data_IF_061554302574
#
_entry.id   IF_061554302574
#
_cell.length_a   1.000
_cell.length_b   1.000
_cell.length_c   1.000
_cell.angle_alpha   90.00
_cell.angle_beta   90.00
_cell.angle_gamma   90.00
#
_symmetry.space_group_name_H-M   'P 1'
#
loop_
_entity.id
_entity.type
_entity.pdbx_description
1 polymer ?
#
# COMPACT_ATOMS: atom_id res chain seq x y z
N UNK A 1 29.82 7.02 -11.24
CA UNK A 1 28.48 7.30 -10.51
C UNK A 1 28.84 8.70 -10.20
N UNK A 2 27.74 9.49 -10.80
CA UNK A 2 27.79 11.05 -10.19
C UNK A 2 27.48 10.93 -8.46
N UNK A 3 27.60 11.68 -7.74
CA UNK A 3 27.87 11.70 -6.48
C UNK A 3 25.94 11.89 -6.05
N UNK A 4 25.41 11.02 -5.86
CA UNK A 4 23.82 11.23 -5.59
C UNK A 4 23.80 12.47 -4.20
N UNK A 5 24.49 12.76 -3.85
CA UNK A 5 24.28 13.19 -2.25
C UNK A 5 24.57 15.14 -3.21
N UNK A 6 24.81 15.66 -4.12
CA UNK A 6 24.78 16.72 -4.25
C UNK A 6 23.44 17.02 -5.60
N UNK A 7 22.84 15.78 -5.19
CA UNK A 7 21.55 15.86 -6.41
C UNK A 7 20.44 16.55 -6.20
N UNK A 8 19.46 17.19 -6.51
CA UNK A 8 18.11 17.92 -5.71
C UNK A 8 17.56 16.39 -5.92
N UNK A 9 16.36 16.31 -5.25
CA UNK A 9 15.57 14.92 -5.12
C UNK A 9 14.55 14.95 -5.87
N UNK A 10 14.15 15.72 -6.63
CA UNK A 10 13.47 15.95 -8.05
C UNK A 10 14.31 15.45 -9.27
N UNK A 11 15.28 15.86 -9.58
CA UNK A 11 16.43 15.17 -10.63
C UNK A 11 16.89 14.00 -10.28
N UNK A 12 16.82 13.16 -9.19
CA UNK A 12 17.51 11.73 -8.61
C UNK A 12 15.53 11.15 -9.02
N UNK A 13 14.87 11.58 -8.09
CA UNK A 13 13.43 10.88 -8.46
C UNK A 13 13.12 10.91 -10.28
N UNK A 14 13.23 11.92 -10.87
CA UNK A 14 13.89 12.06 -12.63
C UNK A 14 14.62 10.64 -13.28
N UNK A 15 15.78 10.43 -12.44
CA UNK A 15 17.19 9.38 -12.47
C UNK A 15 16.16 7.91 -12.73
N UNK A 16 15.95 7.85 -10.90
CA UNK A 16 15.01 6.85 -10.46
C UNK A 16 13.97 6.34 -11.38
N UNK A 17 12.83 6.68 -11.95
CA UNK A 17 11.83 6.54 -12.71
C UNK A 17 12.09 6.10 -13.98
N UNK A 18 13.04 6.81 -14.30
CA UNK A 18 14.05 6.70 -16.25
C UNK A 18 14.31 5.07 -16.25
N UNK A 19 14.68 4.46 -14.87
CA UNK A 19 15.00 3.09 -14.83
C UNK A 19 14.03 2.22 -15.50
N UNK A 20 13.04 2.75 -15.04
CA UNK A 20 11.90 1.85 -16.18
C UNK A 20 12.17 1.39 -17.70
N UNK A 21 12.73 2.34 -18.02
CA UNK A 21 13.33 2.13 -19.77
C UNK A 21 14.42 0.72 -19.92
N UNK A 22 15.16 0.61 -18.83
CA UNK A 22 15.61 -1.03 -18.62
C UNK A 22 15.18 -2.08 -18.34
N UNK A 23 13.78 -2.22 -17.75
CA UNK A 23 12.44 -3.42 -18.14
C UNK A 23 12.22 -4.19 -18.95
N UNK A 24 13.34 -5.64 -19.04
CA UNK A 24 12.80 -6.37 -19.99
C UNK A 24 11.23 -6.90 -19.77
N UNK A 25 10.85 -7.86 -20.79
CA UNK A 25 9.67 -8.35 -20.77
C UNK A 25 8.87 -8.71 -19.57
N UNK A 26 9.61 -9.47 -18.69
CA UNK A 26 9.17 -9.87 -17.24
C UNK A 26 9.05 -9.23 -16.26
N UNK A 27 9.90 -7.82 -16.54
CA UNK A 27 9.40 -7.04 -15.31
C UNK A 27 8.26 -6.28 -15.91
N UNK A 28 8.27 -6.07 -17.30
CA UNK A 28 7.00 -5.27 -17.18
C UNK A 28 5.72 -6.34 -16.90
N UNK A 29 5.61 -7.99 -17.36
CA UNK A 29 4.44 -8.72 -16.67
C UNK A 29 4.47 -8.65 -15.50
N UNK A 30 5.58 -8.74 -14.62
CA UNK A 30 5.69 -8.58 -13.04
C UNK A 30 5.07 -6.93 -12.10
N UNK A 31 5.49 -5.91 -13.03
CA UNK A 31 5.00 -4.55 -12.65
C UNK A 31 3.22 -4.34 -13.05
N UNK A 32 3.05 -4.86 -13.82
CA UNK A 32 1.33 -4.51 -14.54
C UNK A 32 0.68 -5.22 -13.73
N UNK A 33 1.45 -6.69 -13.55
CA UNK A 33 0.18 -7.75 -12.75
C UNK A 33 -0.07 -6.75 -11.23
N UNK A 34 1.00 -6.43 -10.68
CA UNK A 34 1.59 -6.26 -9.23
C UNK A 34 0.39 -4.71 -9.08
N UNK A 35 0.77 -3.82 -9.84
CA UNK A 35 0.19 -2.51 -9.59
C UNK A 35 -1.44 -2.63 -10.40
N UNK A 36 -1.55 -3.54 -11.17
CA UNK A 36 -3.39 -3.62 -10.96
C UNK A 36 -4.19 -4.49 -10.07
N UNK A 37 -3.16 -5.39 -9.29
CA UNK A 37 -3.60 -5.87 -7.86
C UNK A 37 -3.72 -5.00 -7.10
N UNK A 38 -2.62 -4.35 -7.00
CA UNK A 38 -3.05 -3.16 -5.79
C UNK A 38 -4.17 -2.03 -5.87
N UNK A 39 -3.91 -1.36 -7.40
CA UNK A 39 -4.56 -0.37 -7.86
C UNK A 39 -6.25 -0.77 -7.64
N UNK A 40 -6.75 -2.33 -7.94
CA UNK A 40 -7.52 -2.56 -7.70
C UNK A 40 -8.22 -2.26 -6.53
N UNK A 41 -8.18 -2.47 -5.18
CA UNK A 41 -8.14 -1.99 -3.79
C UNK A 41 -8.48 -0.42 -4.00
N UNK A 42 -7.98 0.69 -4.76
CA UNK A 42 -7.85 1.79 -4.67
C UNK A 42 -9.37 2.00 -5.20
N UNK A 43 -9.70 1.29 -6.94
CA UNK A 43 -10.60 1.58 -7.40
C UNK A 43 -11.62 0.89 -7.39
N UNK A 44 -11.64 -0.15 -6.46
CA UNK A 44 -13.33 -0.97 -5.48
C UNK A 44 -13.62 0.23 -4.75
N UNK A 45 -12.84 0.87 -3.56
CA UNK A 45 -12.87 1.32 -2.60
C UNK A 45 -13.65 3.07 -3.18
N UNK A 46 -12.81 3.26 -4.12
CA UNK A 46 -13.39 4.33 -4.88
C UNK A 46 -14.55 4.83 -5.46
N UNK A 47 -14.90 3.33 -5.94
CA UNK A 47 -15.66 3.27 -6.84
C UNK A 47 -17.23 2.65 -5.24
N UNK A 48 -16.99 2.16 -4.83
CA UNK A 48 -17.58 1.82 -3.61
C UNK A 48 -18.36 3.53 -2.69
N UNK A 49 -17.11 3.97 -2.34
CA UNK A 49 -17.82 5.86 -1.72
C UNK A 49 -18.58 6.16 -2.78
N UNK A 50 -17.92 6.50 -3.85
CA UNK A 50 -18.65 7.58 -5.17
C UNK A 50 -20.57 6.91 -5.03
N UNK A 51 -20.02 5.36 -5.14
CA UNK A 51 -21.69 5.03 -5.05
C UNK A 51 -22.61 5.69 -4.74
N UNK A 52 -21.93 5.35 -3.14
CA UNK A 52 -23.32 5.94 -2.27
C UNK A 52 -23.25 7.31 -1.82
N UNK A 53 -21.95 8.21 -2.18
CA UNK A 53 -22.00 9.47 -2.43
C UNK A 53 -22.93 9.86 -3.20
N UNK A 54 -22.58 9.59 -4.58
CA UNK A 54 -23.80 9.93 -5.68
C UNK A 54 -25.71 9.23 -5.47
N UNK A 55 -25.68 8.74 -4.68
CA UNK A 55 -27.13 8.49 -4.23
C UNK A 55 -27.31 8.93 -2.88
N UNK A 56 -26.74 9.74 -2.38
CA UNK A 56 -26.88 11.18 -0.89
C UNK A 56 -26.34 9.75 0.28
N UNK A 57 -25.77 9.09 0.62
CA UNK A 57 -24.93 8.41 1.12
C UNK A 57 -24.04 9.51 2.14
N UNK A 58 -24.40 9.44 3.26
CA UNK A 58 -23.40 10.14 4.55
C UNK A 58 -22.58 9.46 5.11
N UNK A 59 -21.04 9.98 4.63
CA UNK A 59 -19.85 9.46 5.33
C UNK A 59 -19.39 10.18 5.87
N UNK A 60 -19.21 9.94 7.37
CA UNK A 60 -18.00 10.47 8.13
C UNK A 60 -17.04 10.89 7.31
N UNK A 61 -16.26 11.92 7.63
CA UNK A 61 -15.34 13.12 7.10
C UNK A 61 -13.74 11.98 7.22
N UNK A 62 -13.84 11.32 8.12
CA UNK A 62 -12.52 10.68 8.48
C UNK A 62 -12.40 9.54 7.62
N UNK A 63 -13.59 8.59 7.10
CA UNK A 63 -13.67 7.32 5.84
C UNK A 63 -12.97 8.07 4.80
N UNK A 64 -12.79 9.06 4.71
CA UNK A 64 -11.91 9.16 2.96
C UNK A 64 -10.70 9.26 2.90
N UNK A 65 -9.91 9.32 4.38
CA UNK A 65 -9.30 8.67 4.28
C UNK A 65 -8.57 7.16 4.34
N UNK A 66 -9.34 5.95 4.20
CA UNK A 66 -9.57 5.06 3.62
C UNK A 66 -8.75 4.61 2.39
N UNK A 67 -10.05 5.36 1.25
CA UNK A 67 -9.14 5.67 -0.45
C UNK A 67 -8.04 6.72 -0.52
N UNK A 68 -7.87 7.71 0.23
CA UNK A 68 -6.80 8.45 0.29
C UNK A 68 -5.49 8.10 0.90
N UNK A 69 -4.97 7.00 1.91
CA UNK A 69 -4.45 6.87 2.16
C UNK A 69 -3.74 5.01 1.78
N UNK A 70 -4.95 4.67 0.71
CA UNK A 70 -4.80 3.51 -0.37
C UNK A 70 -4.35 4.06 -1.71
N UNK A 71 -4.63 5.76 -2.15
CA UNK A 71 -3.86 5.97 -3.30
C UNK A 71 -2.69 6.06 -3.07
N UNK A 72 -2.06 7.26 -1.77
CA UNK A 72 -0.42 6.86 -1.35
C UNK A 72 -0.05 5.99 -0.95
N UNK A 73 -0.23 4.71 -1.00
CA UNK A 73 0.31 3.02 -0.95
C UNK A 73 0.68 3.09 -1.89
N UNK A 74 -0.51 3.02 -3.00
CA UNK A 74 -0.66 2.70 -4.47
C UNK A 74 0.83 3.42 -5.20
N UNK A 75 0.70 4.37 -4.66
CA UNK A 75 1.61 5.64 -6.05
C UNK A 75 2.69 5.46 -5.39
N UNK A 76 2.90 4.97 -4.30
CA UNK A 76 4.30 4.94 -3.33
C UNK A 76 5.04 3.62 -4.22
N UNK A 77 4.34 2.42 -3.91
CA UNK A 77 4.45 0.71 -4.44
C UNK A 77 5.13 1.15 -5.85
N UNK A 78 4.40 2.18 -6.68
CA UNK A 78 4.45 2.46 -8.00
C UNK A 78 6.11 2.64 -8.13
N UNK A 79 5.97 3.45 -7.43
CA UNK A 79 7.90 3.97 -7.41
C UNK A 79 8.99 3.10 -6.90
N UNK A 80 8.59 1.97 -6.11
CA UNK A 80 8.90 1.00 -5.11
C UNK A 80 9.31 0.28 -6.03
N UNK A 81 8.23 -0.54 -7.13
CA UNK A 81 8.57 -1.25 -7.69
C UNK A 81 9.45 -0.89 -8.71
N UNK A 82 9.67 0.30 -9.53
CA UNK A 82 10.50 0.19 -10.40
C UNK A 82 12.11 0.17 -9.56
N UNK A 83 12.54 0.14 -8.82
CA UNK A 83 13.90 -0.13 -8.48
C UNK A 83 13.86 -1.29 -7.81
N UNK A 84 12.99 -2.25 -7.94
CA UNK A 84 12.69 -4.07 -7.41
C UNK A 84 13.21 -4.45 -8.58
N UNK A 85 12.60 -3.88 -9.83
CA UNK A 85 12.71 -4.40 -11.32
C UNK A 85 13.99 -3.88 -12.28
N UNK A 86 15.04 -2.99 -11.39
CA UNK A 86 15.93 -2.91 -12.02
C UNK A 86 17.27 -2.46 -10.61
N UNK A 87 17.22 -1.66 -9.83
CA UNK A 87 18.68 -1.45 -8.69
C UNK A 87 18.53 -2.53 -8.48
N UNK A 88 17.58 -2.94 -7.72
CA UNK A 88 17.47 -3.94 -6.36
C UNK A 88 17.46 -5.54 -6.48
N UNK A 89 17.64 -5.79 -7.72
CA UNK A 89 17.51 -7.11 -8.18
C UNK A 89 17.56 -8.29 -7.32
N UNK A 90 19.03 -8.00 -6.46
CA UNK A 90 19.63 -8.91 -5.73
C UNK A 90 19.78 -8.53 -4.53
N UNK A 91 19.52 -7.46 -3.96
CA UNK A 91 18.93 -7.52 -2.62
C UNK A 91 17.34 -7.94 -2.23
N UNK A 92 16.32 -8.22 -2.57
CA UNK A 92 15.11 -8.96 -3.32
C UNK A 92 15.80 -10.63 -2.66
N UNK A 93 16.78 -10.96 -3.82
CA UNK A 93 17.28 -12.57 -3.46
C UNK A 93 17.68 -12.56 -2.12
N UNK A 94 18.20 -11.67 -1.20
CA UNK A 94 18.53 -12.18 -0.40
C UNK A 94 17.87 -12.34 0.81
N UNK A 95 16.61 -11.73 0.72
CA UNK A 95 15.90 -12.19 1.62
C UNK A 95 14.50 -10.88 1.79
N UNK A 96 15.04 -9.85 1.34
CA UNK A 96 13.72 -8.93 1.02
C UNK A 96 12.61 -9.07 0.30
N UNK A 97 12.58 -9.85 -0.38
CA UNK A 97 11.76 -10.66 -1.24
C UNK A 97 10.55 -11.39 -0.41
N UNK A 98 11.40 -11.72 0.69
CA UNK A 98 10.19 -12.98 1.56
C UNK A 98 9.14 -12.29 2.20
N UNK A 99 10.47 -10.77 2.98
CA UNK A 99 9.56 -10.24 3.59
C UNK A 99 8.28 -9.30 3.01
N UNK A 100 8.17 -8.93 1.89
CA UNK A 100 7.90 -8.64 0.99
C UNK A 100 6.18 -9.41 0.87
N UNK A 101 6.21 -11.02 0.67
CA UNK A 101 5.43 -11.25 0.62
C UNK A 101 4.48 -11.66 1.80
N UNK A 102 5.38 -11.79 3.04
CA UNK A 102 4.45 -11.82 4.41
C UNK A 102 3.91 -10.75 4.69
N UNK A 103 4.35 -9.37 4.34
CA UNK A 103 3.23 -7.83 4.08
C UNK A 103 2.43 -8.14 3.48
N UNK A 104 2.30 -8.29 1.69
CA UNK A 104 1.48 -8.56 0.83
C UNK A 104 0.00 -9.47 1.44
N UNK A 105 0.35 -10.89 1.94
CA UNK A 105 -0.53 -11.58 2.84
C UNK A 105 -1.32 -11.26 3.88
N UNK A 106 -0.37 -10.21 5.05
CA UNK A 106 -0.70 -10.11 6.06
C UNK A 106 -1.60 -9.05 5.80
N UNK A 107 -1.03 -8.01 4.88
CA UNK A 107 -2.27 -6.94 4.65
C UNK A 107 -3.36 -6.90 3.83
N UNK A 108 -3.21 -7.82 2.55
CA UNK A 108 -4.60 -8.22 2.06
C UNK A 108 -5.37 -8.33 3.14
N UNK A 109 -5.23 -9.94 3.60
CA UNK A 109 -6.14 -10.85 4.19
C UNK A 109 -6.50 -9.93 5.64
N UNK A 110 -5.83 -8.74 6.30
CA UNK A 110 -6.61 -7.69 7.30
C UNK A 110 -7.53 -6.86 6.46
N UNK A 111 -7.60 -6.82 5.65
CA UNK A 111 -8.52 -6.13 4.27
C UNK A 111 -9.90 -6.78 4.30
N UNK A 112 -9.36 -8.11 3.89
CA UNK A 112 -10.40 -9.22 4.17
C UNK A 112 -11.41 -9.35 5.70
N UNK A 113 -10.91 -9.62 5.79
CA UNK A 113 -11.11 -9.73 7.69
C UNK A 113 -12.08 -8.69 8.30
N UNK A 114 -11.60 -7.46 7.47
CA UNK A 114 -12.33 -6.03 7.96
C UNK A 114 -13.39 -5.96 7.28
N UNK A 115 -13.54 -6.64 5.74
CA UNK A 115 -14.77 -6.51 5.16
C UNK A 115 -15.31 -7.30 6.18
N UNK A 116 -14.69 -8.45 5.99
CA UNK A 116 -16.24 -9.87 6.91
C UNK A 116 -16.63 -9.45 8.12
N UNK A 117 -15.76 -7.99 9.10
CA UNK A 117 -16.22 -8.11 10.32
C UNK A 117 -17.44 -7.29 9.90
N UNK A 118 -18.09 -6.86 9.13
CA UNK A 118 -19.47 -5.93 8.64
C UNK A 118 -20.40 -7.11 9.15
N UNK A 119 -20.79 -8.30 8.76
CA UNK A 119 -21.67 -9.54 9.09
C UNK A 119 -20.81 -10.40 9.75
N UNK A 120 -19.56 -10.62 10.38
CA UNK A 120 -19.32 -11.54 11.45
C UNK A 120 -18.13 -11.13 12.25
N UNK A 121 -18.28 -9.90 12.83
CA UNK A 121 -17.55 -9.04 13.31
C UNK A 121 -16.73 -10.04 15.08
N UNK A 122 -17.52 -11.13 15.58
CA UNK A 122 -17.27 -11.85 16.52
C UNK A 122 -16.20 -12.72 16.17
N UNK A 123 -16.35 -13.31 14.91
CA UNK A 123 -15.22 -14.23 14.54
C UNK A 123 -14.43 -13.74 14.10
N UNK A 124 -14.13 -12.20 12.59
CA UNK A 124 -13.16 -11.61 11.93
C UNK A 124 -12.30 -11.04 12.93
N UNK A 125 -12.64 -9.78 13.77
CA UNK A 125 -12.24 -9.00 14.56
C UNK A 125 -10.73 -9.26 14.65
N UNK A 126 -10.73 -10.26 15.81
CA UNK A 126 -9.42 -10.65 16.35
C UNK A 126 -8.32 -11.37 15.12
N UNK A 127 -8.86 -12.33 14.40
CA UNK A 127 -7.97 -12.32 13.32
C UNK A 127 -7.64 -10.84 12.37
N UNK A 128 -8.36 -9.81 12.11
CA UNK A 128 -8.06 -9.00 11.63
C UNK A 128 -7.07 -7.76 12.42
N UNK A 129 -7.47 -7.67 13.58
CA UNK A 129 -6.62 -6.98 14.47
C UNK A 129 -4.48 -7.52 14.44
N UNK A 130 -4.70 -8.64 14.54
CA UNK A 130 -3.20 -9.88 14.61
C UNK A 130 -3.16 -9.41 13.29
N UNK A 131 -4.05 -9.36 12.22
CA UNK A 131 -2.90 -9.35 10.73
C UNK A 131 -2.51 -8.00 10.34
N UNK A 132 -3.33 -6.89 10.98
CA UNK A 132 -3.05 -5.58 10.53
C UNK A 132 -1.78 -5.54 11.60
N UNK A 133 -1.26 -6.47 13.12
CA UNK A 133 -0.27 -5.82 13.87
C UNK A 133 1.02 -6.69 13.26
N UNK A 134 0.78 -7.92 12.35
CA UNK A 134 1.73 -8.22 11.25
C UNK A 134 2.25 -7.56 9.99
N UNK A 135 1.05 -7.12 9.56
CA UNK A 135 1.45 -5.96 7.98
C UNK A 135 2.27 -5.37 8.80
N UNK A 136 2.24 -4.21 9.85
CA UNK A 136 2.86 -3.34 10.41
C UNK A 136 4.07 -4.08 11.06
N UNK A 137 4.45 -4.82 11.83
CA UNK A 137 5.58 -5.78 12.13
C UNK A 137 6.47 -5.89 11.22
N UNK A 138 6.28 -6.25 9.78
CA UNK A 138 6.60 -6.81 8.53
C UNK A 138 7.16 -5.25 7.73
N UNK A 139 6.64 -4.99 7.82
CA UNK A 139 6.66 -3.38 7.59
C UNK A 139 7.93 -2.55 7.69
N UNK A 140 7.96 -2.80 9.19
CA UNK A 140 9.02 -1.89 9.93
C UNK A 140 10.26 -2.92 9.56
N UNK A 141 10.72 -3.86 9.48
CA UNK A 141 11.34 -4.91 9.04
C UNK A 141 12.06 -4.71 7.79
N UNK A 142 10.76 -4.35 6.99
CA UNK A 142 11.36 -3.92 5.50
C UNK A 142 12.21 -2.47 5.64
N UNK A 143 11.63 -1.62 6.01
CA UNK A 143 11.81 -0.17 6.72
C UNK A 143 13.62 -0.26 7.29
N UNK A 144 13.94 -1.48 7.57
CA UNK A 144 14.78 -1.30 8.76
C UNK A 144 16.04 -1.91 7.47
N UNK A 145 15.92 -2.66 6.97
CA UNK A 145 16.52 -3.03 5.68
C UNK A 145 17.12 -1.96 4.72
N UNK A 146 16.26 -1.05 4.23
CA UNK A 146 16.30 0.13 3.50
C UNK A 146 17.04 1.05 4.32
N UNK A 147 16.91 1.33 5.51
CA UNK A 147 17.91 2.29 6.06
C UNK A 147 19.36 1.62 6.40
N UNK A 148 19.14 0.14 6.51
CA UNK A 148 20.65 -0.35 6.69
C UNK A 148 21.36 -0.42 5.15
N UNK A 149 20.51 -0.42 4.42
CA UNK A 149 20.98 -0.22 3.01
C UNK A 149 21.60 1.25 2.92
N UNK A 150 20.80 2.61 2.81
CA UNK A 150 21.42 3.62 3.28
C UNK A 150 22.21 4.49 3.61
N UNK A 151 22.59 3.55 4.70
CA UNK A 151 23.74 4.02 5.59
C UNK A 151 24.91 3.37 5.37
N UNK A 152 25.00 2.04 4.68
CA UNK A 152 25.86 1.50 4.08
C UNK A 152 26.48 2.22 3.10
N UNK A 153 25.66 1.99 1.67
CA UNK A 153 26.26 2.20 0.69
C UNK A 153 25.66 3.78 -0.09
N UNK A 154 24.89 4.39 0.81
CA UNK A 154 24.97 6.07 0.72
C UNK A 154 23.74 6.30 -0.56
N UNK A 155 23.68 4.74 -0.93
CA UNK A 155 22.22 4.84 -2.29
C UNK A 155 21.19 5.33 -1.60
N UNK A 156 20.19 5.39 -2.24
CA UNK A 156 18.27 4.93 -1.60
C UNK A 156 17.23 6.12 -1.17
N UNK A 157 17.79 7.29 -1.33
CA UNK A 157 16.76 8.16 -1.02
C UNK A 157 15.14 8.41 -1.85
N UNK A 158 14.85 7.90 -2.84
CA UNK A 158 13.91 8.01 -3.42
C UNK A 158 13.04 6.67 -2.88
N UNK A 159 13.94 5.25 -2.69
CA UNK A 159 13.09 4.42 -2.43
C UNK A 159 12.41 4.34 -0.67
N UNK A 160 13.22 4.99 0.05
CA UNK A 160 12.80 5.58 1.45
C UNK A 160 11.96 6.20 1.21
N UNK A 161 11.81 7.30 0.76
CA UNK A 161 10.57 8.49 0.39
C UNK A 161 9.41 7.54 -0.05
N UNK A 162 9.39 6.64 -0.82
CA UNK A 162 8.73 5.75 -1.48
C UNK A 162 8.03 4.92 -0.37
N UNK A 163 9.01 4.29 0.76
CA UNK A 163 8.75 3.71 1.63
C UNK A 163 7.42 4.33 3.09
N UNK A 164 8.68 5.76 3.67
CA UNK A 164 7.65 6.32 4.47
C UNK A 164 6.03 6.66 3.96
N UNK A 165 5.74 7.26 2.40
CA UNK A 165 4.42 7.45 2.25
C UNK A 165 3.87 6.15 2.09
N UNK A 166 4.31 4.63 1.81
CA UNK A 166 3.84 3.84 1.61
C UNK A 166 3.13 3.31 2.98
N UNK A 167 4.22 3.50 4.14
CA UNK A 167 4.01 3.64 5.71
C UNK A 167 2.52 4.00 5.97
N UNK A 168 2.98 5.72 5.80
CA UNK A 168 1.67 6.52 5.91
C UNK A 168 0.75 6.44 5.95
N UNK A 169 0.43 6.39 4.68
CA UNK A 169 -0.57 5.69 3.35
C UNK A 169 -1.19 4.53 3.98
N UNK A 170 -0.59 3.55 4.52
CA UNK A 170 -1.00 1.83 4.71
C UNK A 170 -1.53 2.20 6.41
N UNK A 171 -1.13 3.11 7.13
CA UNK A 171 -1.59 3.70 8.74
C UNK A 171 -2.71 3.90 8.64
N UNK A 172 -2.98 5.41 7.61
CA UNK A 172 -4.11 6.29 7.73
C UNK A 172 -5.19 5.43 7.31
N UNK A 173 -5.23 4.57 5.96
CA UNK A 173 -6.44 3.73 5.46
C UNK A 173 -6.28 2.84 6.59
N UNK A 174 -5.55 2.13 7.07
CA UNK A 174 -6.13 1.48 8.31
C UNK A 174 -6.45 1.13 9.87
N UNK A 175 -6.14 2.48 10.25
CA UNK A 175 -6.12 3.33 11.44
C UNK A 175 -7.84 3.77 10.89
N UNK A 176 -8.18 4.27 9.94
CA UNK A 176 -9.91 4.79 9.94
C UNK A 176 -10.75 3.65 9.17
N UNK A 177 -10.32 2.72 8.73
CA UNK A 177 -10.95 1.34 8.47
C UNK A 177 -11.61 0.66 10.01
N UNK A 178 -10.57 0.52 10.62
CA UNK A 178 -10.45 -0.16 12.14
C UNK A 178 -11.59 0.61 12.91
N UNK A 179 -11.13 2.16 12.73
CA UNK A 179 -12.35 3.20 13.45
C UNK A 179 -13.60 2.72 12.76
N UNK A 180 -13.76 3.04 11.42
CA UNK A 180 -14.99 2.60 10.43
C UNK A 180 -15.61 1.68 10.96
N UNK A 181 -15.41 0.35 10.95
CA UNK A 181 -15.39 -0.60 11.96
C UNK A 181 -15.97 -0.71 13.57
N UNK A 182 -15.08 0.22 14.02
CA UNK A 182 -15.62 0.17 15.41
C UNK A 182 -16.93 1.29 16.04
N UNK A 183 -17.16 1.80 14.98
CA UNK A 183 -17.97 2.48 15.03
C UNK A 183 -19.56 2.09 14.53
N UNK A 184 -19.36 0.81 14.12
CA UNK A 184 -20.57 0.05 13.82
C UNK A 184 -20.47 -0.28 11.87
N UNK A 185 -19.38 0.38 10.88
CA UNK A 185 -19.33 0.90 9.55
C UNK A 185 -20.88 2.15 9.04
N UNK A 186 -20.94 2.88 9.69
CA UNK A 186 -21.76 3.34 9.18
C UNK A 186 -21.52 4.17 7.65
N UNK A 187 -22.77 3.78 6.84
CA UNK A 187 -23.09 4.23 5.33
C UNK A 187 -22.38 3.14 4.72
N UNK A 188 -22.02 1.62 5.19
CA UNK A 188 -21.85 0.62 4.45
C UNK A 188 -23.04 0.34 4.12
N UNK A 189 -24.60 -0.40 5.03
CA UNK A 189 -25.66 -0.71 4.47
C UNK A 189 -26.69 0.20 3.55
N UNK A 190 -26.44 1.61 3.81
CA UNK A 190 -26.74 2.30 2.57
C UNK A 190 -26.21 1.76 1.82
N UNK A 191 -24.86 1.75 1.37
CA UNK A 191 -24.52 2.11 -0.05
C UNK A 191 -24.43 0.33 -0.61
N UNK A 192 -24.75 -0.46 0.11
CA UNK A 192 -24.50 -2.17 -0.57
C UNK A 192 -26.12 -2.13 -1.15
N UNK A 193 -27.13 -1.47 -0.50
CA UNK A 193 -28.43 -1.34 -1.62
C UNK A 193 -28.85 -0.73 -3.18
N UNK A 194 -27.48 0.39 -3.43
CA UNK A 194 -27.14 0.31 -4.55
C UNK A 194 -26.44 -0.89 -5.41
N UNK A 195 -25.75 -1.51 -4.92
CA UNK A 195 -24.88 -2.93 -5.36
C UNK A 195 -25.92 -3.82 -5.82
N UNK A 196 -26.71 -4.15 -5.17
CA UNK A 196 -27.36 -5.48 -4.77
C UNK A 196 -28.94 -5.57 -6.01
N UNK A 197 -28.96 -4.36 -6.44
CA UNK A 197 -30.28 -4.00 -7.48
C UNK A 197 -29.61 -4.32 -9.16
#
# INVERSE_FOLDING_TARGET
MADTKTMTLGREARLYVSNIKNFERIDWVLYATWMATIFSLFVGLFAFFTLGLVNGVQYPGYVWFVPGGTLLFVVSLAFDDIGHRTLYKEELKKGEGHVHKMIVITAVTSVMALCLCYEHSDTFKVPAIALIALSLFYSMIDEALHWYRYLTYGLDRIEMWSHFTAILGHVLMISCWWHWFSEGYPGVAETLKFLAG
#
